data_IF_930306766479
#
_entry.id   IF_930306766479
#
_cell.length_a   1.000
_cell.length_b   1.000
_cell.length_c   1.000
_cell.angle_alpha   90.00
_cell.angle_beta   90.00
_cell.angle_gamma   90.00
#
_symmetry.space_group_name_H-M   'P 1'
#
loop_
_entity.id
_entity.type
_entity.pdbx_description
1 polymer ?
#
# COMPACT_ATOMS: atom_id res chain seq x y z
N UNK A 1 14.46 15.70 6.80
CA UNK A 1 14.64 14.07 6.20
C UNK A 1 14.78 12.91 7.52
N UNK A 2 14.28 11.84 7.17
CA UNK A 2 14.57 10.80 8.19
C UNK A 2 16.01 10.28 7.94
N UNK A 3 16.47 9.99 8.91
CA UNK A 3 18.42 9.50 9.17
C UNK A 3 18.08 7.83 9.76
N UNK A 4 18.80 7.18 9.57
CA UNK A 4 19.39 5.77 10.15
C UNK A 4 19.12 5.95 11.67
N UNK A 5 19.75 6.80 12.11
CA UNK A 5 20.19 7.09 13.93
C UNK A 5 18.48 6.91 14.41
N UNK A 6 17.97 8.00 13.64
CA UNK A 6 16.32 8.46 13.83
C UNK A 6 16.09 7.07 14.09
N UNK A 7 15.76 6.66 13.09
CA UNK A 7 14.95 4.91 13.16
C UNK A 7 15.87 4.28 14.42
N UNK A 8 16.77 4.23 14.26
CA UNK A 8 18.08 3.26 15.56
C UNK A 8 16.89 3.63 16.64
N UNK A 9 17.13 4.93 17.37
CA UNK A 9 16.83 5.72 18.32
C UNK A 9 15.12 4.97 18.27
N UNK A 10 14.60 5.42 17.61
CA UNK A 10 12.74 4.73 17.85
C UNK A 10 12.61 3.07 18.06
N UNK A 11 13.46 2.49 17.33
CA UNK A 11 13.43 0.67 16.92
C UNK A 11 14.95 0.61 17.27
N UNK A 12 15.50 0.42 18.59
CA UNK A 12 16.67 0.06 19.04
C UNK A 12 17.15 -1.38 18.33
N UNK A 13 16.59 -2.41 18.37
CA UNK A 13 16.25 -3.73 17.99
C UNK A 13 16.59 -3.90 16.52
N UNK A 14 16.18 -2.48 15.95
CA UNK A 14 16.51 -2.59 14.22
C UNK A 14 17.84 -3.10 13.63
N UNK A 15 17.82 -3.90 12.54
CA UNK A 15 19.11 -4.57 12.07
C UNK A 15 19.73 -3.61 10.94
N UNK A 16 20.39 -3.31 10.92
CA UNK A 16 21.26 -2.20 9.73
C UNK A 16 20.87 -2.20 8.62
N UNK A 17 21.60 -3.40 7.94
CA UNK A 17 21.12 -4.43 7.07
C UNK A 17 19.10 -4.14 6.26
N UNK A 18 18.11 -4.01 7.23
CA UNK A 18 17.35 -3.15 6.60
C UNK A 18 17.08 -1.90 6.83
N UNK A 19 17.02 -0.92 7.51
CA UNK A 19 17.59 0.10 8.26
C UNK A 19 17.85 0.93 6.92
N UNK A 20 19.16 0.63 6.93
CA UNK A 20 20.14 1.60 5.96
C UNK A 20 19.60 1.89 4.64
N UNK A 21 19.59 0.63 3.98
CA UNK A 21 19.09 1.04 2.65
C UNK A 21 17.60 1.44 2.30
N UNK A 22 16.73 0.95 3.38
CA UNK A 22 15.27 1.52 3.33
C UNK A 22 15.17 3.39 3.62
N UNK A 23 15.91 3.64 4.40
CA UNK A 23 15.94 5.37 4.22
C UNK A 23 16.42 6.39 3.18
N UNK A 24 16.82 6.21 2.58
CA UNK A 24 16.74 6.51 1.30
C UNK A 24 15.74 6.85 0.43
N UNK A 25 14.52 5.26 0.35
CA UNK A 25 13.50 5.15 -0.07
C UNK A 25 12.63 5.65 1.06
N UNK A 26 12.26 6.01 1.93
CA UNK A 26 11.70 7.06 3.10
C UNK A 26 11.52 8.07 2.09
N UNK A 27 12.94 8.80 2.88
CA UNK A 27 13.07 9.96 2.30
C UNK A 27 12.56 10.42 0.56
N UNK A 28 12.56 9.38 -0.17
CA UNK A 28 12.11 9.51 -1.49
C UNK A 28 10.36 9.38 -1.91
N UNK A 29 10.12 8.72 -1.12
CA UNK A 29 8.88 8.33 -1.06
C UNK A 29 7.56 9.31 -0.17
N UNK A 30 7.96 9.66 0.82
CA UNK A 30 7.00 9.98 1.93
C UNK A 30 6.33 11.22 1.52
N UNK A 31 6.78 11.83 1.25
CA UNK A 31 6.60 13.36 0.23
C UNK A 31 5.19 12.88 -0.76
N UNK A 32 5.84 11.88 -1.38
CA UNK A 32 4.78 11.59 -2.64
C UNK A 32 3.34 11.07 -2.49
N UNK A 33 3.38 10.74 -1.08
CA UNK A 33 2.36 10.07 -0.29
C UNK A 33 1.91 11.01 0.85
N UNK A 34 2.04 12.35 0.64
CA UNK A 34 1.58 13.59 1.59
C UNK A 34 2.21 13.19 2.79
N UNK A 35 3.00 12.10 3.89
CA UNK A 35 3.41 12.03 5.03
C UNK A 35 4.68 12.83 4.88
N UNK A 36 4.63 14.48 5.30
CA UNK A 36 5.32 15.20 5.20
C UNK A 36 5.39 15.79 6.66
N UNK A 37 4.46 15.59 7.25
CA UNK A 37 4.20 16.60 8.78
C UNK A 37 4.82 15.37 9.79
N UNK A 38 4.74 16.62 10.86
CA UNK A 38 5.49 15.95 12.11
C UNK A 38 4.80 14.64 12.84
N UNK A 39 3.39 14.80 12.71
CA UNK A 39 2.15 14.19 12.82
C UNK A 39 2.25 12.33 11.66
N UNK A 40 2.37 13.24 11.05
CA UNK A 40 2.00 11.93 9.58
C UNK A 40 3.11 10.88 9.76
N UNK A 41 5.08 11.30 9.51
CA UNK A 41 5.59 10.78 10.02
C UNK A 41 5.95 10.07 11.17
N UNK A 42 5.09 10.81 12.08
CA UNK A 42 5.41 9.88 13.53
C UNK A 42 4.74 8.87 13.93
N UNK A 43 3.09 8.91 13.27
CA UNK A 43 2.45 7.87 12.97
C UNK A 43 3.18 6.72 12.38
N UNK A 44 3.47 6.94 10.81
CA UNK A 44 3.54 6.01 10.01
C UNK A 44 4.61 5.39 10.18
N UNK A 45 5.81 5.96 11.05
CA UNK A 45 7.12 4.99 11.51
C UNK A 45 6.89 4.31 12.78
N UNK A 46 5.66 4.68 13.26
CA UNK A 46 5.64 4.20 15.10
C UNK A 46 4.76 2.56 14.34
N UNK A 47 3.80 2.44 13.32
CA UNK A 47 3.29 1.29 12.84
C UNK A 47 4.55 1.11 12.03
N UNK A 48 4.81 1.45 11.27
CA UNK A 48 5.89 0.82 10.51
C UNK A 48 7.04 -0.38 11.32
N UNK A 49 7.37 0.52 12.49
CA UNK A 49 8.16 0.01 13.72
C UNK A 49 7.80 -1.34 14.17
N UNK A 50 6.53 -1.19 14.72
CA UNK A 50 5.72 -2.49 15.25
C UNK A 50 4.97 -3.38 14.08
N UNK A 51 4.90 -3.10 12.92
CA UNK A 51 4.77 -4.00 11.48
C UNK A 51 5.74 -4.94 11.11
N UNK A 52 6.64 -4.57 10.77
CA UNK A 52 8.25 -4.85 10.72
C UNK A 52 9.20 -5.32 11.87
N UNK A 53 8.49 -5.89 12.97
CA UNK A 53 8.94 -6.43 13.99
C UNK A 53 10.65 -5.74 14.72
N UNK A 54 10.29 -3.96 14.75
CA UNK A 54 10.98 -3.38 15.20
C UNK A 54 12.12 -3.53 13.76
N UNK A 55 11.95 -3.16 12.71
CA UNK A 55 12.76 -3.25 11.42
C UNK A 55 13.66 -4.14 11.16
N UNK A 56 13.50 -5.40 11.97
CA UNK A 56 14.27 -6.24 12.28
C UNK A 56 14.52 -7.45 10.88
N UNK A 57 12.80 -7.31 10.40
CA UNK A 57 13.09 -8.02 9.01
C UNK A 57 11.95 -7.28 7.85
N UNK A 58 12.08 -7.70 7.15
CA UNK A 58 10.74 -7.34 5.48
C UNK A 58 10.14 -8.57 4.92
N UNK A 59 10.26 -9.78 5.92
CA UNK A 59 9.75 -11.07 5.20
C UNK A 59 9.05 -11.81 6.38
N UNK A 60 7.93 -12.45 6.77
CA UNK A 60 7.21 -13.34 7.72
C UNK A 60 8.10 -14.28 8.28
N UNK A 61 8.77 -14.65 9.31
CA UNK A 61 9.64 -15.93 9.76
C UNK A 61 8.57 -17.23 9.70
N UNK A 62 7.26 -17.00 9.36
CA UNK A 62 6.63 -18.24 8.89
C UNK A 62 6.68 -18.40 7.15
N UNK A 63 5.95 -19.84 7.42
CA UNK A 63 6.66 -20.55 5.99
C UNK A 63 5.44 -20.10 4.96
N UNK A 64 4.39 -19.50 4.99
CA UNK A 64 3.04 -18.78 4.78
C UNK A 64 2.02 -20.34 4.20
N UNK A 65 2.68 -21.20 4.97
CA UNK A 65 1.52 -22.43 4.42
C UNK A 65 0.11 -22.63 5.00
N UNK A 66 0.02 -21.40 6.08
CA UNK A 66 -1.33 -20.84 6.90
C UNK A 66 -1.90 -20.56 5.72
N UNK A 67 -2.09 -19.95 4.79
CA UNK A 67 -2.33 -18.96 3.55
C UNK A 67 -3.06 -19.90 2.49
N UNK A 68 -2.42 -21.19 2.33
CA UNK A 68 -2.83 -22.01 1.79
C UNK A 68 -4.35 -22.08 1.25
N UNK A 69 -4.93 -22.21 0.10
CA UNK A 69 -6.37 -22.06 -0.26
C UNK A 69 -7.33 -21.05 0.53
N UNK A 70 -6.84 -19.87 0.80
CA UNK A 70 -6.97 -18.70 1.39
C UNK A 70 -7.76 -18.08 -0.06
N UNK A 71 -9.27 -18.37 -0.32
CA UNK A 71 -10.17 -17.59 -1.20
C UNK A 71 -9.88 -16.04 -0.74
N UNK A 72 -10.68 -15.72 0.09
CA UNK A 72 -9.95 -14.37 0.93
C UNK A 72 -8.92 -13.60 0.44
N UNK A 73 -7.72 -14.08 0.34
CA UNK A 73 -6.53 -13.54 -0.32
C UNK A 73 -6.37 -13.34 -1.40
N UNK A 74 -6.86 -14.43 -2.07
CA UNK A 74 -6.67 -14.47 -3.70
C UNK A 74 -5.60 -16.25 -4.12
N UNK A 75 -5.78 -16.85 -3.28
CA UNK A 75 -4.98 -17.89 -3.08
C UNK A 75 -5.58 -19.53 -3.49
N UNK A 76 -5.62 -19.44 -4.91
CA UNK A 76 -6.92 -20.42 -5.43
C UNK A 76 -6.02 -21.67 -5.72
N UNK A 77 -4.19 -21.36 -6.24
CA UNK A 77 -3.50 -22.28 -6.71
C UNK A 77 -2.84 -22.86 -5.57
N UNK A 78 -2.51 -24.79 -5.90
CA UNK A 78 -1.78 -24.81 -5.10
C UNK A 78 -0.31 -24.51 -4.74
N UNK A 79 0.30 -24.21 -3.95
CA UNK A 79 1.59 -23.19 -3.71
C UNK A 79 1.20 -22.14 -2.93
N UNK A 80 0.16 -21.14 -3.31
CA UNK A 80 -0.01 -19.49 -3.41
C UNK A 80 0.32 -19.12 -2.19
N UNK A 81 -0.23 -20.01 -0.74
CA UNK A 81 0.18 -19.75 0.21
C UNK A 81 1.77 -19.30 0.66
N UNK A 82 2.37 -20.48 0.05
CA UNK A 82 3.79 -19.81 0.90
C UNK A 82 4.77 -19.25 -0.40
N UNK A 83 4.18 -18.78 -1.36
CA UNK A 83 4.85 -17.88 -2.62
C UNK A 83 4.11 -16.91 -2.30
N UNK A 84 2.98 -16.42 -1.61
CA UNK A 84 2.47 -14.80 -1.60
C UNK A 84 2.38 -14.60 0.16
N UNK A 85 3.41 -15.45 0.83
CA UNK A 85 3.06 -15.12 2.66
C UNK A 85 3.66 -13.70 2.72
N UNK A 86 3.74 -12.85 4.08
CA UNK A 86 4.13 -11.78 4.38
C UNK A 86 5.45 -11.08 3.97
N UNK A 87 5.45 -10.26 3.29
CA UNK A 87 6.54 -9.17 3.32
C UNK A 87 6.41 -7.89 2.91
N UNK A 88 7.31 -6.96 2.74
CA UNK A 88 7.43 -5.55 3.26
C UNK A 88 6.80 -4.78 4.94
N UNK A 89 7.41 -4.05 4.74
CA UNK A 89 6.61 -3.06 6.35
C UNK A 89 5.65 -3.30 6.62
N UNK A 90 4.35 -3.70 6.03
CA UNK A 90 2.98 -4.20 6.32
C UNK A 90 2.38 -5.21 5.91
N UNK A 91 3.79 -6.27 5.65
CA UNK A 91 3.14 -7.51 5.59
C UNK A 91 1.94 -8.08 4.35
N UNK A 92 2.55 -7.31 3.27
CA UNK A 92 1.86 -7.95 1.94
C UNK A 92 1.39 -9.68 1.58
N UNK A 93 0.08 -9.89 1.72
CA UNK A 93 0.02 -10.98 1.96
C UNK A 93 -1.31 -11.20 0.66
N UNK A 94 -1.20 -12.31 0.18
CA UNK A 94 -1.88 -13.59 -0.93
C UNK A 94 -1.84 -12.33 -2.02
N UNK A 95 -2.18 -13.46 -3.11
CA UNK A 95 -2.08 -13.82 -4.20
C UNK A 95 -2.80 -12.13 -4.90
N UNK A 96 -4.15 -11.69 -4.59
CA UNK A 96 -4.84 -10.60 -5.34
C UNK A 96 -4.09 -9.11 -4.53
N UNK A 97 -3.38 -9.47 -3.34
CA UNK A 97 -3.16 -7.89 -2.83
C UNK A 97 -1.83 -7.89 -3.32
N UNK A 98 -0.79 -9.01 -3.81
CA UNK A 98 0.39 -8.78 -4.55
C UNK A 98 0.16 -8.15 -6.20
N UNK A 99 -1.15 -8.96 -6.82
CA UNK A 99 -1.43 -8.69 -7.93
C UNK A 99 -1.76 -6.81 -7.61
N UNK A 100 -2.86 -7.02 -7.11
CA UNK A 100 -3.45 -5.17 -7.11
C UNK A 100 -1.88 -4.53 -6.28
N UNK A 101 -1.55 -4.25 -5.62
CA UNK A 101 -0.66 -3.52 -5.01
C UNK A 101 0.62 -3.08 -5.81
N UNK A 102 0.83 -4.55 -7.09
CA UNK A 102 2.03 -4.61 -7.91
C UNK A 102 1.33 -3.60 -8.81
N UNK A 103 0.31 -3.52 -9.24
CA UNK A 103 -0.17 -2.78 -10.26
C UNK A 103 -0.30 -1.19 -9.80
N UNK A 104 -0.90 -0.92 -8.89
CA UNK A 104 -0.64 0.85 -8.20
C UNK A 104 0.49 0.61 -8.41
N UNK A 105 1.56 -0.05 -8.30
CA UNK A 105 2.99 0.60 -8.11
C UNK A 105 3.75 0.21 -9.37
N UNK A 106 3.48 -0.21 -10.14
CA UNK A 106 3.60 -0.24 -11.04
C UNK A 106 4.95 -1.46 -11.74
N UNK A 107 5.44 -2.53 -10.99
CA UNK A 107 6.04 -3.71 -10.48
C UNK A 107 4.87 -4.76 -10.86
N UNK A 108 5.42 -6.19 -11.33
CA UNK A 108 4.94 -7.28 -11.52
C UNK A 108 5.23 -8.00 -10.25
N UNK A 109 4.70 -8.06 -9.18
CA UNK A 109 4.68 -8.43 -7.68
C UNK A 109 3.62 -9.80 -8.02
N UNK A 110 2.94 -10.27 -8.51
CA UNK A 110 2.26 -11.06 -8.97
C UNK A 110 3.41 -11.82 -9.38
N UNK A 111 4.31 -12.41 -10.72
CA UNK A 111 5.44 -12.88 -10.83
C UNK A 111 6.54 -13.04 -10.28
N UNK A 112 6.94 -11.99 -9.75
CA UNK A 112 8.03 -11.61 -8.29
C UNK A 112 7.79 -11.12 -7.30
N UNK A 113 7.05 -11.90 -6.43
CA UNK A 113 6.39 -11.73 -5.27
C UNK A 113 7.63 -11.52 -4.21
N UNK A 114 9.06 -11.90 -4.10
CA UNK A 114 9.69 -11.43 -3.81
C UNK A 114 10.52 -10.07 -3.36
N UNK A 115 10.28 -9.41 -4.47
CA UNK A 115 10.35 -7.83 -4.56
C UNK A 115 10.08 -7.02 -3.35
N UNK A 116 8.58 -7.77 -3.13
CA UNK A 116 7.79 -6.93 -2.17
C UNK A 116 8.90 -6.72 -0.62
N UNK A 117 9.53 -7.47 -0.33
CA UNK A 117 10.49 -7.80 0.97
C UNK A 117 11.93 -6.66 0.78
N UNK A 118 12.26 -6.16 -0.99
CA UNK A 118 13.54 -5.59 -0.73
C UNK A 118 12.91 -3.95 -0.48
N UNK A 119 14.29 -3.59 0.30
CA UNK A 119 13.96 -1.59 0.56
C UNK A 119 12.75 -1.05 -0.18
N UNK A 120 13.07 -0.77 -1.25
CA UNK A 120 12.10 0.18 -2.56
C UNK A 120 10.85 0.03 -2.27
N UNK A 121 10.44 -1.27 -2.85
CA UNK A 121 9.24 -2.15 -3.07
C UNK A 121 8.64 -2.54 -1.32
N UNK A 122 8.86 -2.55 -0.29
CA UNK A 122 8.53 -2.48 1.08
C UNK A 122 8.01 -1.16 1.49
N UNK A 123 8.68 0.34 1.06
CA UNK A 123 8.35 1.37 1.32
C UNK A 123 7.42 1.84 0.53
N UNK A 124 6.76 1.09 -0.49
CA UNK A 124 5.98 1.58 -1.64
C UNK A 124 5.09 1.07 -1.37
N UNK A 125 4.75 -0.13 -1.27
CA UNK A 125 4.00 -1.39 -0.27
C UNK A 125 3.03 -0.66 0.71
N UNK A 126 4.13 -0.12 1.45
CA UNK A 126 3.43 0.67 2.85
C UNK A 126 2.56 1.37 2.48
N UNK A 127 3.47 2.42 2.27
CA UNK A 127 2.39 4.25 1.24
C UNK A 127 1.32 3.48 0.34
N UNK A 128 1.55 2.57 0.09
CA UNK A 128 -0.04 2.27 -0.88
C UNK A 128 -1.05 1.86 0.35
N UNK A 129 -0.69 1.35 0.97
CA UNK A 129 -1.69 0.75 2.00
C UNK A 129 -1.67 1.78 3.01
N UNK A 130 -1.19 2.25 3.32
CA UNK A 130 -1.26 3.54 4.11
C UNK A 130 -2.79 4.94 3.44
N UNK A 131 -1.98 5.11 2.26
CA UNK A 131 -3.00 5.78 1.38
C UNK A 131 -4.22 5.68 1.15
N UNK A 132 -4.24 3.83 0.69
CA UNK A 132 -5.64 3.10 0.25
C UNK A 132 -7.03 3.24 1.86
N UNK A 133 -6.17 3.09 3.14
CA UNK A 133 -7.13 3.58 4.16
C UNK A 133 -7.36 5.17 4.71
N UNK A 134 -6.50 6.23 3.87
CA UNK A 134 -6.80 7.45 4.45
C UNK A 134 -5.77 7.45 6.01
N UNK A 135 -5.06 7.49 6.64
CA UNK A 135 -4.18 7.41 7.46
C UNK A 135 -3.45 8.80 7.53
N UNK A 136 -3.67 9.47 6.51
CA UNK A 136 -3.15 10.37 6.57
C UNK A 136 -4.26 11.34 7.52
N UNK A 137 -5.48 11.45 6.86
CA UNK A 137 -6.40 12.06 8.38
C UNK A 137 -6.44 11.83 9.72
N UNK A 138 -6.27 10.56 10.01
CA UNK A 138 -5.80 10.30 11.54
C UNK A 138 -4.69 10.42 12.06
N UNK A 139 -3.67 10.42 10.92
CA UNK A 139 -2.29 10.88 11.49
C UNK A 139 -2.51 12.37 12.35
N UNK A 140 -3.20 13.29 11.31
CA UNK A 140 -3.27 14.66 11.52
C UNK A 140 -4.15 15.08 12.68
N UNK A 141 -4.90 13.86 13.13
CA UNK A 141 -5.92 14.02 14.26
C UNK A 141 -4.98 13.56 15.97
N UNK A 142 -4.07 12.97 14.99
CA UNK A 142 -3.41 12.15 16.17
C UNK A 142 -3.97 10.81 16.90
N UNK A 143 -4.44 10.46 16.30
CA UNK A 143 -5.34 9.60 16.20
C UNK A 143 -4.91 7.96 16.33
N UNK A 144 -4.20 7.12 17.14
CA UNK A 144 -3.18 6.45 17.23
C UNK A 144 -4.41 5.16 17.01
N UNK A 145 -5.26 5.17 17.98
CA UNK A 145 -6.44 4.07 18.06
C UNK A 145 -7.21 3.76 17.09
N UNK A 146 -7.43 5.04 16.03
CA UNK A 146 -8.45 4.29 14.95
C UNK A 146 -7.70 3.97 13.99
N UNK A 147 -6.40 4.31 13.47
CA UNK A 147 -4.80 3.79 12.88
C UNK A 147 -4.91 2.42 13.12
N UNK A 148 -4.80 1.98 14.48
CA UNK A 148 -4.36 0.65 14.74
C UNK A 148 -5.34 0.24 14.01
N UNK A 149 -6.93 0.30 14.57
CA UNK A 149 -8.00 -0.59 14.11
C UNK A 149 -7.87 -0.35 12.25
N UNK A 150 -7.54 0.51 11.83
CA UNK A 150 -7.88 0.07 10.49
C UNK A 150 -6.42 -0.95 9.83
N UNK A 151 -5.29 -0.59 10.57
CA UNK A 151 -4.25 -1.30 10.16
C UNK A 151 -4.63 -2.69 10.28
N UNK A 152 -4.90 -3.38 11.70
CA UNK A 152 -4.85 -4.52 12.12
C UNK A 152 -6.94 -5.32 12.60
N UNK A 153 -7.50 -3.91 12.55
CA UNK A 153 -8.65 -4.87 12.45
C UNK A 153 -9.06 -4.56 13.19
N UNK A 154 -8.39 -4.58 14.41
CA UNK A 154 -8.63 -4.63 16.57
C UNK A 154 -7.80 -3.53 17.03
N UNK A 155 -6.95 -4.02 18.38
CA UNK A 155 -5.89 -3.58 18.81
C UNK A 155 -5.02 -4.24 19.63
N UNK A 156 -4.48 -5.32 18.48
CA UNK A 156 -3.95 -5.67 18.55
C UNK A 156 -2.19 -5.41 18.77
N UNK A 157 -1.62 -5.06 19.42
CA UNK A 157 -0.38 -4.79 20.05
C UNK A 157 -0.63 -3.20 19.87
N UNK A 158 -1.91 -2.60 20.16
CA UNK A 158 -1.72 -1.15 20.48
C UNK A 158 -1.11 -0.38 21.82
N UNK A 159 -0.93 -0.99 22.93
CA UNK A 159 0.36 -0.34 23.60
C UNK A 159 1.87 -0.27 23.31
N UNK A 160 1.93 -1.29 22.32
CA UNK A 160 3.39 -1.33 21.43
C UNK A 160 3.76 -0.20 20.37
N UNK A 161 2.60 -0.05 19.57
CA UNK A 161 2.50 0.86 18.92
C UNK A 161 1.96 2.45 19.53
N UNK A 162 1.89 3.16 20.32
CA UNK A 162 2.11 3.87 21.37
C UNK A 162 3.13 4.24 22.27
N UNK A 163 4.35 3.04 22.12
CA UNK A 163 5.46 2.72 22.79
C UNK A 163 6.14 3.60 21.48
N UNK A 164 6.05 3.46 20.43
CA UNK A 164 6.87 3.30 19.31
C UNK A 164 6.48 5.26 19.13
N UNK A 165 5.10 6.02 19.08
CA UNK A 165 4.13 6.58 18.80
C UNK A 165 4.88 7.69 19.57
N UNK A 166 5.28 7.63 20.86
CA UNK A 166 5.82 8.19 21.86
C UNK A 166 7.16 8.42 21.51
N UNK A 167 8.22 7.36 21.25
CA UNK A 167 9.65 7.62 20.91
C UNK A 167 9.61 8.13 19.69
N UNK A 168 8.99 8.21 18.46
CA UNK A 168 8.69 8.95 17.25
C UNK A 168 8.90 10.29 17.34
N UNK A 169 7.49 10.93 18.62
CA UNK A 169 7.58 12.21 18.98
C UNK A 169 8.48 12.72 19.67
N UNK A 170 9.50 11.58 20.45
CA UNK A 170 10.82 12.62 20.71
C UNK A 170 12.28 12.38 19.94
N UNK A 171 11.82 11.90 18.99
CA UNK A 171 12.93 11.69 18.11
C UNK A 171 12.69 12.71 17.06
N UNK A 172 11.66 12.78 16.01
CA UNK A 172 11.37 12.99 14.75
C UNK A 172 11.14 14.77 15.31
N UNK A 173 12.01 15.71 14.69
CA UNK A 173 11.65 17.23 14.60
C UNK A 173 10.57 17.42 14.09
N UNK A 174 9.98 18.83 15.02
CA UNK A 174 8.62 19.04 15.09
C UNK A 174 8.62 19.49 13.37
N UNK A 175 9.64 19.99 13.50
CA UNK A 175 10.14 21.15 11.97
C UNK A 175 10.56 20.18 10.73
N UNK A 176 10.68 18.79 10.60
CA UNK A 176 10.77 17.90 10.02
C UNK A 176 10.75 18.15 8.29
N UNK A 177 11.61 18.83 7.84
CA UNK A 177 11.42 18.88 6.11
C UNK A 177 12.01 17.64 4.66
N UNK A 178 11.24 17.59 3.84
CA UNK A 178 11.52 16.34 3.08
C UNK A 178 12.41 17.50 2.06
N UNK A 179 13.43 17.03 1.31
CA UNK A 179 13.72 17.81 0.26
C UNK A 179 13.08 17.39 -1.14
N UNK A 180 11.64 18.13 -1.11
CA UNK A 180 11.49 17.26 -2.31
C UNK A 180 12.10 18.16 -3.40
N UNK A 181 12.59 17.07 -4.44
CA UNK A 181 13.43 18.02 -5.56
C UNK A 181 11.96 18.93 -6.31
N UNK A 182 12.15 20.17 -6.69
CA UNK A 182 11.11 20.94 -7.85
C UNK A 182 10.78 19.72 -8.57
N UNK A 183 8.84 19.63 -8.24
CA UNK A 183 8.50 18.06 -8.78
C UNK A 183 9.45 18.27 -10.90
N UNK A 184 9.87 16.90 -10.85
CA UNK A 184 10.43 17.09 -12.08
C UNK A 184 9.43 17.25 -13.26
N UNK A 185 10.32 18.43 -13.94
CA UNK A 185 9.42 18.74 -15.40
C UNK A 185 8.51 17.54 -15.65
N UNK A 186 7.08 17.53 -15.19
CA UNK A 186 5.93 16.51 -15.64
C UNK A 186 6.64 15.83 -17.03
N UNK A 187 7.49 14.46 -16.27
CA UNK A 187 7.94 13.55 -17.24
C UNK A 187 7.04 13.19 -18.05
N UNK A 188 6.88 13.46 -19.30
CA UNK A 188 5.94 13.02 -20.32
C UNK A 188 5.26 11.52 -19.93
N UNK A 189 4.06 11.72 -19.13
CA UNK A 189 3.59 10.74 -18.47
C UNK A 189 3.52 9.40 -18.53
N UNK A 190 4.24 8.68 -18.08
CA UNK A 190 4.39 7.29 -17.99
C UNK A 190 2.61 6.94 -17.99
N UNK A 191 2.17 6.23 -19.16
CA UNK A 191 1.14 6.45 -19.24
C UNK A 191 0.31 5.47 -18.22
N UNK A 192 -0.87 5.58 -17.65
CA UNK A 192 -0.96 4.96 -16.44
C UNK A 192 -1.37 3.41 -17.08
N UNK A 193 -0.81 2.24 -16.04
CA UNK A 193 -1.13 1.36 -16.25
C UNK A 193 -2.40 0.60 -16.13
N UNK A 194 -2.63 0.32 -17.64
CA UNK A 194 -3.94 -0.47 -17.46
C UNK A 194 -4.13 -1.72 -16.76
N UNK A 195 -4.84 -2.09 -15.87
CA UNK A 195 -5.19 -2.87 -14.89
C UNK A 195 -6.20 -4.28 -15.03
N UNK A 196 -6.88 -3.14 -15.81
CA UNK A 196 -8.19 -4.38 -16.32
C UNK A 196 -8.92 -3.56 -17.52
N UNK A 197 -8.92 -4.26 -18.96
CA UNK A 197 -9.47 -3.97 -19.90
C UNK A 197 -10.14 -4.82 -20.86
N UNK A 198 -11.62 -4.51 -21.88
CA UNK A 198 -12.28 -5.31 -22.50
C UNK A 198 -11.61 -6.26 -23.01
N UNK A 199 -12.41 -7.55 -22.80
CA UNK A 199 -11.89 -8.89 -23.04
C UNK A 199 -11.26 -9.41 -21.78
N UNK A 200 -10.57 -9.04 -20.27
CA UNK A 200 -10.25 -9.54 -19.44
C UNK A 200 -11.16 -10.36 -19.17
N UNK A 201 -10.48 -11.40 -18.20
CA UNK A 201 -12.01 -12.52 -17.78
C UNK A 201 -11.29 -12.79 -16.43
N UNK A 202 -11.54 -12.32 -15.32
CA UNK A 202 -10.95 -12.96 -13.83
C UNK A 202 -11.77 -12.80 -12.52
N UNK A 203 -11.42 -13.42 -11.40
CA UNK A 203 -11.93 -12.64 -10.06
C UNK A 203 -12.00 -11.43 -10.23
N UNK A 204 -10.17 -10.95 -10.08
CA UNK A 204 -10.20 -9.72 -10.30
C UNK A 204 -10.93 -8.45 -11.11
N UNK A 205 -11.55 -9.04 -11.85
CA UNK A 205 -12.46 -8.05 -12.74
C UNK A 205 -13.68 -7.99 -12.17
N UNK A 206 -14.19 -9.04 -11.36
CA UNK A 206 -15.35 -8.98 -10.71
C UNK A 206 -15.22 -8.20 -9.53
N UNK A 207 -14.26 -7.92 -8.96
CA UNK A 207 -13.59 -6.95 -7.69
C UNK A 207 -14.22 -5.47 -8.18
N UNK A 208 -13.62 -5.82 -9.38
CA UNK A 208 -13.39 -4.26 -10.15
C UNK A 208 -15.22 -3.56 -10.28
N UNK A 209 -15.57 -4.66 -10.75
CA UNK A 209 -16.97 -4.51 -11.33
C UNK A 209 -17.56 -4.47 -9.72
N UNK A 210 -17.78 -5.23 -8.69
CA UNK A 210 -18.16 -5.19 -7.43
C UNK A 210 -18.18 -3.30 -6.96
N UNK A 211 -16.65 -2.81 -7.08
CA UNK A 211 -16.58 -1.45 -6.93
C UNK A 211 -17.46 0.16 -7.65
N UNK A 212 -17.83 -0.76 -9.12
CA UNK A 212 -18.20 0.09 -9.82
C UNK A 212 -19.92 -0.07 -9.18
N UNK A 213 -20.28 -1.31 -9.10
CA UNK A 213 -21.77 -1.26 -8.41
C UNK A 213 -21.73 -0.84 -7.06
N UNK A 214 -20.60 -0.78 -6.30
CA UNK A 214 -20.71 0.46 -4.92
C UNK A 214 -20.86 1.69 -5.07
N UNK A 215 -20.29 1.66 -6.54
CA UNK A 215 -20.09 3.79 -6.91
C UNK A 215 -21.52 3.98 -7.58
N UNK A 216 -22.48 2.83 -7.86
CA UNK A 216 -23.80 2.84 -8.29
C UNK A 216 -23.84 2.82 -9.49
N UNK A 217 -22.81 2.01 -10.14
CA UNK A 217 -23.35 1.16 -12.07
C UNK A 217 -23.75 0.38 -11.84
N UNK A 218 -24.77 0.13 -12.45
CA UNK A 218 -25.77 -1.31 -12.17
C UNK A 218 -25.18 -2.27 -13.82
N UNK A 219 -24.14 -2.87 -13.10
CA UNK A 219 -23.39 -3.75 -14.27
C UNK A 219 -23.37 -5.16 -13.27
N UNK A 220 -22.94 -6.50 -14.47
CA UNK A 220 -23.11 -7.88 -13.88
C UNK A 220 -21.23 -7.92 -13.04
N UNK A 221 -21.31 -8.82 -12.00
CA UNK A 221 -20.42 -8.69 -11.72
C UNK A 221 -19.71 -10.45 -11.71
N UNK A 222 -19.58 -10.88 -13.13
CA UNK A 222 -19.60 -11.93 -13.74
C UNK A 222 -17.70 -12.31 -13.54
N UNK A 223 -16.91 -11.17 -13.39
CA UNK A 223 -15.07 -11.53 -13.87
C UNK A 223 -15.26 -10.88 -15.21
N UNK A 224 -16.08 -11.10 -16.10
CA UNK A 224 -15.70 -10.80 -17.36
C UNK A 224 -15.92 -9.69 -18.02
N UNK A 225 -15.15 -8.98 -18.37
CA UNK A 225 -14.71 -7.17 -18.96
C UNK A 225 -15.75 -6.81 -20.23
N UNK A 226 -17.19 -7.07 -20.09
CA UNK A 226 -17.49 -6.68 -21.42
C UNK A 226 -18.02 -5.53 -22.06
N UNK A 227 -18.66 -5.36 -22.39
CA UNK A 227 -19.05 -4.11 -23.29
C UNK A 227 -19.80 -3.05 -22.48
N UNK A 228 -20.65 -3.50 -21.42
CA UNK A 228 -21.01 -3.01 -20.50
C UNK A 228 -20.17 -2.76 -19.13
N UNK A 229 -19.29 -3.38 -18.95
CA UNK A 229 -17.86 -2.52 -18.19
C UNK A 229 -17.12 -1.49 -18.64
N UNK A 230 -16.91 -1.95 -19.95
CA UNK A 230 -16.47 -0.68 -20.49
C UNK A 230 -17.32 0.32 -20.42
N UNK A 231 -18.38 0.09 -20.69
CA UNK A 231 -19.54 1.72 -20.50
C UNK A 231 -19.37 2.56 -19.43
N UNK A 232 -19.62 0.91 -18.45
CA UNK A 232 -19.66 1.63 -17.04
C UNK A 232 -18.29 2.35 -16.69
N UNK A 233 -17.28 2.17 -16.65
CA UNK A 233 -15.75 2.65 -16.42
C UNK A 233 -15.92 4.03 -17.64
N UNK A 234 -15.87 3.98 -18.69
CA UNK A 234 -16.51 5.41 -19.49
C UNK A 234 -17.16 6.57 -18.62
N UNK A 235 -18.28 5.96 -18.11
CA UNK A 235 -18.98 6.96 -17.53
C UNK A 235 -18.28 7.50 -16.36
N UNK A 236 -17.82 6.19 -15.14
CA UNK A 236 -17.24 6.99 -13.94
C UNK A 236 -15.88 7.85 -14.58
N UNK A 237 -15.08 7.46 -15.44
CA UNK A 237 -13.99 8.05 -15.67
C UNK A 237 -14.93 9.21 -16.31
N UNK A 238 -15.50 9.61 -16.65
CA UNK A 238 -15.90 11.24 -16.99
C UNK A 238 -17.00 11.57 -16.20
N UNK A 239 -17.46 11.41 -14.93
CA UNK A 239 -18.15 11.69 -14.15
C UNK A 239 -16.77 12.07 -12.61
N UNK A 240 -15.26 11.32 -13.15
CA UNK A 240 -14.68 12.17 -12.18
C UNK A 240 -13.57 12.96 -12.50
N UNK A 241 -13.76 13.44 -13.76
CA UNK A 241 -12.76 14.33 -14.28
C UNK A 241 -11.66 13.44 -14.51
N UNK A 242 -11.68 12.14 -14.93
CA UNK A 242 -10.46 11.19 -15.59
C UNK A 242 -10.37 11.04 -16.93
N UNK A 243 -9.53 11.08 -17.53
CA UNK A 243 -9.11 10.37 -19.10
C UNK A 243 -10.26 9.18 -19.47
N UNK A 244 -11.18 9.43 -20.50
CA UNK A 244 -12.09 8.52 -20.67
C UNK A 244 -11.70 7.31 -21.59
N UNK A 245 -11.33 6.32 -21.21
CA UNK A 245 -10.33 5.72 -22.04
C UNK A 245 -11.31 4.41 -21.97
N UNK A 246 -12.21 4.02 -21.18
CA UNK A 246 -12.92 2.77 -21.11
C UNK A 246 -12.14 1.48 -20.59
N UNK A 247 -11.02 1.80 -20.12
CA UNK A 247 -10.24 1.26 -19.68
C UNK A 247 -9.73 1.30 -18.07
N UNK A 248 -9.89 0.27 -16.90
CA UNK A 248 -9.22 0.86 -15.33
C UNK A 248 -7.92 0.62 -15.25
N UNK A 249 -7.19 2.30 -15.47
CA UNK A 249 -5.58 2.64 -15.13
C UNK A 249 -5.41 2.50 -13.96
N UNK A 250 -4.43 3.22 -13.33
CA UNK A 250 -3.93 2.96 -12.00
C UNK A 250 -4.92 4.35 -11.43
N UNK A 251 -5.22 5.46 -12.11
CA UNK A 251 -5.98 6.91 -12.06
C UNK A 251 -7.25 6.11 -11.73
N UNK A 252 -7.89 5.61 -12.62
CA UNK A 252 -9.05 4.99 -12.50
C UNK A 252 -9.44 4.02 -11.19
N UNK A 253 -8.52 2.95 -11.01
CA UNK A 253 -8.32 2.42 -10.11
C UNK A 253 -8.61 3.23 -8.43
N UNK A 254 -7.52 4.07 -8.64
CA UNK A 254 -7.22 4.92 -7.77
C UNK A 254 -8.90 5.54 -7.26
N UNK A 255 -9.50 5.98 -7.88
CA UNK A 255 -10.64 6.69 -7.96
C UNK A 255 -12.06 5.63 -7.40
N UNK A 256 -11.93 4.72 -7.81
CA UNK A 256 -12.65 3.56 -7.47
C UNK A 256 -13.19 3.66 -6.07
N UNK A 257 -11.24 3.32 -5.69
CA UNK A 257 -11.33 2.86 -4.34
C UNK A 257 -11.45 3.74 -3.24
N UNK A 258 -11.56 4.82 -3.75
CA UNK A 258 -11.96 6.42 -2.21
C UNK A 258 -13.12 6.14 -2.58
#
# INVERSE_FOLDING_TARGET
MITVEMIKAIAPNSKNEVVSPMVGYLNKYLPKYEVTTYLRVCHFLAQAAHEAASFRTLQEYASGAAYEGRKDLGNVNKGDGVRYKGRGIFQLTGRANYRRIGQLIGMDLENNPELAASPEVSVLTALEYWKSRSLNKWADEDNVERITRLINGGLNGFDDRKKYLAKCKQVIPKNITFDVPPAPPVDPIVPPIVVAKKGDNSPYVADLQKMLVKKGWAIATDGAFGPKTEQAVKEFQQKNGLKVTGQIDTDTLNKLMV
#
